data_IF_615971292413
#
_entry.id   IF_615971292413
#
_cell.length_a   1.000
_cell.length_b   1.000
_cell.length_c   1.000
_cell.angle_alpha   90.00
_cell.angle_beta   90.00
_cell.angle_gamma   90.00
#
_symmetry.space_group_name_H-M   'P 1'
#
loop_
_entity.id
_entity.type
_entity.pdbx_description
1 polymer ?
#
# COMPACT_ATOMS: atom_id res chain seq x y z
N UNK A 1 8.18 -40.98 -31.72
CA UNK A 1 9.08 -39.60 -32.12
C UNK A 1 9.26 -39.01 -30.62
N UNK A 2 10.70 -38.88 -30.13
CA UNK A 2 10.71 -38.55 -28.73
C UNK A 2 10.98 -36.72 -28.75
N UNK A 3 10.25 -35.92 -27.81
CA UNK A 3 10.23 -34.30 -27.84
C UNK A 3 11.84 -34.56 -26.91
N UNK A 4 12.74 -33.75 -27.84
CA UNK A 4 14.13 -33.32 -27.04
C UNK A 4 13.94 -32.35 -25.74
N UNK A 5 14.76 -32.57 -24.74
CA UNK A 5 14.32 -31.92 -23.17
C UNK A 5 14.39 -30.41 -23.58
N UNK A 6 15.26 -30.41 -24.63
CA UNK A 6 15.75 -28.86 -25.47
C UNK A 6 14.33 -28.33 -25.55
N UNK A 7 13.37 -28.78 -26.77
CA UNK A 7 12.21 -28.97 -27.61
C UNK A 7 11.11 -28.54 -26.18
N UNK A 8 10.93 -29.30 -25.23
CA UNK A 8 10.01 -29.34 -23.68
C UNK A 8 10.38 -27.95 -23.01
N UNK A 9 12.05 -27.54 -23.04
CA UNK A 9 12.04 -26.63 -22.28
C UNK A 9 11.32 -24.99 -23.32
N UNK A 10 12.39 -25.05 -24.54
CA UNK A 10 11.22 -24.41 -25.35
C UNK A 10 9.79 -24.10 -25.19
N UNK A 11 9.00 -25.69 -25.38
CA UNK A 11 7.17 -25.25 -25.25
C UNK A 11 7.07 -24.39 -23.95
N UNK A 12 7.96 -25.05 -23.11
CA UNK A 12 7.30 -24.28 -22.00
C UNK A 12 7.82 -22.84 -21.39
N UNK A 13 9.03 -22.64 -22.01
CA UNK A 13 8.88 -20.96 -21.99
C UNK A 13 8.30 -19.94 -23.12
N UNK A 14 7.73 -20.76 -24.25
CA UNK A 14 7.02 -19.89 -25.09
C UNK A 14 5.73 -20.21 -24.30
N UNK A 15 5.06 -20.95 -23.66
CA UNK A 15 4.17 -20.81 -23.13
C UNK A 15 3.68 -19.79 -21.96
N UNK A 16 4.66 -20.35 -21.21
CA UNK A 16 4.98 -18.72 -20.04
C UNK A 16 4.69 -17.77 -20.61
N UNK A 17 5.65 -17.52 -21.77
CA UNK A 17 5.82 -15.80 -22.57
C UNK A 17 4.49 -15.70 -22.39
N UNK A 18 3.85 -16.52 -23.32
CA UNK A 18 2.37 -16.58 -24.09
C UNK A 18 1.33 -15.88 -22.93
N UNK A 19 1.57 -16.53 -21.70
CA UNK A 19 0.79 -16.24 -20.83
C UNK A 19 0.97 -14.89 -20.18
N UNK A 20 2.25 -14.91 -19.76
CA UNK A 20 2.82 -13.35 -19.17
C UNK A 20 2.23 -12.33 -20.42
N UNK A 21 2.23 -12.48 -21.59
CA UNK A 21 1.76 -11.40 -22.69
C UNK A 21 0.30 -11.26 -22.78
N UNK A 22 -0.35 -12.50 -22.52
CA UNK A 22 -1.74 -12.76 -22.36
C UNK A 22 -2.74 -12.01 -21.08
N UNK A 23 -2.21 -12.13 -20.25
CA UNK A 23 -2.70 -11.43 -18.45
C UNK A 23 -2.64 -10.08 -18.96
N UNK A 24 -4.20 -9.61 -18.59
CA UNK A 24 -4.13 -8.58 -18.19
C UNK A 24 -4.80 -8.30 -16.47
N UNK A 25 -4.15 -6.93 -15.80
CA UNK A 25 -5.16 -6.69 -14.55
C UNK A 25 -6.72 -6.36 -14.87
N UNK A 26 -7.19 -6.74 -14.16
CA UNK A 26 -8.76 -6.79 -13.86
C UNK A 26 -8.79 -5.90 -12.24
N UNK A 27 -10.34 -5.25 -12.38
CA UNK A 27 -10.54 -4.96 -11.22
C UNK A 27 -12.20 -6.00 -11.13
N UNK A 28 -12.35 -6.63 -11.89
CA UNK A 28 -13.65 -7.63 -12.17
C UNK A 28 -13.23 -8.99 -11.77
N UNK A 29 -12.98 -9.40 -10.51
CA UNK A 29 -12.36 -10.83 -10.23
C UNK A 29 -12.99 -11.07 -8.70
N UNK A 30 -13.21 -12.29 -7.94
CA UNK A 30 -13.58 -12.41 -6.93
C UNK A 30 -12.36 -12.21 -5.72
N UNK A 31 -12.18 -11.24 -5.42
CA UNK A 31 -11.26 -10.81 -4.31
C UNK A 31 -11.79 -10.78 -3.32
N UNK A 32 -11.19 -11.05 -1.76
CA UNK A 32 -11.00 -11.38 -0.63
C UNK A 32 -11.93 -10.27 -0.80
N UNK A 33 -12.55 -10.31 0.90
CA UNK A 33 -13.79 -9.15 0.87
C UNK A 33 -12.89 -7.88 1.49
N UNK A 34 -11.53 -8.14 2.32
CA UNK A 34 -10.82 -7.23 3.23
C UNK A 34 -10.02 -6.44 1.86
N UNK A 35 -10.00 -6.62 0.52
CA UNK A 35 -9.87 -6.08 -0.52
C UNK A 35 -10.37 -5.80 -2.04
N UNK A 36 -12.07 -6.23 -1.52
CA UNK A 36 -13.24 -6.16 -2.27
C UNK A 36 -13.40 -4.63 -2.99
N UNK A 37 -13.25 -3.82 -2.26
CA UNK A 37 -13.85 -2.47 -2.95
C UNK A 37 -12.50 -1.79 -3.44
N UNK A 38 -12.81 -0.87 -4.33
CA UNK A 38 -11.57 0.25 -4.12
C UNK A 38 -12.04 1.28 -3.90
N UNK A 39 -11.03 2.15 -3.12
CA UNK A 39 -11.60 3.68 -2.64
C UNK A 39 -11.45 4.73 -4.00
N UNK A 40 -12.16 5.70 -4.62
CA UNK A 40 -12.51 6.63 -5.16
C UNK A 40 -12.33 7.75 -4.81
N UNK A 41 -11.62 8.91 -5.25
CA UNK A 41 -11.55 10.47 -4.48
C UNK A 41 -12.39 11.15 -5.20
N UNK A 42 -13.41 11.72 -4.97
CA UNK A 42 -14.23 12.85 -5.52
C UNK A 42 -14.01 14.61 -5.39
N UNK A 43 -12.90 15.49 -6.01
CA UNK A 43 -12.50 16.61 -5.46
C UNK A 43 -13.33 17.63 -5.75
N UNK A 44 -13.64 18.46 -4.54
CA UNK A 44 -14.54 19.88 -4.93
C UNK A 44 -13.90 20.99 -3.82
N UNK A 45 -12.75 21.63 -5.03
CA UNK A 45 -12.48 22.94 -3.96
C UNK A 45 -11.39 22.44 -3.10
N UNK A 46 -11.52 22.48 -1.84
CA UNK A 46 -10.80 22.34 -0.93
C UNK A 46 -11.16 20.92 0.06
N UNK A 47 -12.64 20.34 -0.79
CA UNK A 47 -13.00 19.50 0.08
C UNK A 47 -12.67 18.00 -1.01
N UNK A 48 -12.59 16.99 -0.50
CA UNK A 48 -12.56 15.52 -1.05
C UNK A 48 -13.57 14.56 -0.22
N UNK A 49 -14.32 14.08 -1.04
CA UNK A 49 -14.61 12.62 -0.70
C UNK A 49 -14.42 11.50 -1.17
N UNK A 50 -13.79 10.46 -0.25
CA UNK A 50 -12.92 9.37 -0.18
C UNK A 50 -14.39 8.39 -0.20
N UNK A 51 -14.60 7.33 -1.00
CA UNK A 51 -15.50 6.44 -1.12
C UNK A 51 -14.76 5.44 -0.80
N UNK A 52 -15.79 4.08 -0.21
CA UNK A 52 -15.61 2.89 -0.38
C UNK A 52 -14.35 3.15 0.33
N UNK A 53 -14.45 3.73 1.84
CA UNK A 53 -13.11 3.81 2.85
C UNK A 53 -13.71 2.58 3.88
N UNK A 54 -12.66 1.56 3.85
CA UNK A 54 -12.98 0.44 5.07
C UNK A 54 -12.59 0.94 6.38
N UNK A 55 -13.37 0.70 7.38
CA UNK A 55 -13.99 0.64 8.13
C UNK A 55 -14.55 -0.86 9.29
N UNK A 56 -13.29 -1.55 9.33
CA UNK A 56 -13.65 -2.97 9.60
C UNK A 56 -13.42 -2.95 11.49
N UNK A 57 -14.34 -3.89 11.70
CA UNK A 57 -14.27 -4.07 13.58
C UNK A 57 -13.58 -5.80 13.37
N UNK A 58 -12.09 -5.69 13.75
CA UNK A 58 -11.36 -6.67 13.73
C UNK A 58 -11.43 -7.30 14.85
N UNK A 59 -11.74 -8.93 15.23
CA UNK A 59 -11.53 -9.72 16.24
C UNK A 59 -10.25 -10.90 16.64
N UNK A 60 -9.83 -11.07 15.17
CA UNK A 60 -8.73 -11.70 14.38
C UNK A 60 -8.45 -11.91 13.09
N UNK A 61 -7.33 -11.81 12.40
CA UNK A 61 -7.52 -11.58 10.97
C UNK A 61 -7.92 -12.53 10.12
N UNK A 62 -8.70 -13.07 10.67
CA UNK A 62 -9.78 -14.03 10.17
C UNK A 62 -11.30 -13.66 10.40
N UNK A 63 -11.78 -13.20 11.49
CA UNK A 63 -13.05 -12.51 12.42
C UNK A 63 -12.87 -10.97 12.15
N UNK A 64 -13.49 -10.62 11.68
CA UNK A 64 -14.44 -9.37 11.41
C UNK A 64 -15.58 -8.94 10.99
N UNK A 65 -15.99 -7.87 11.25
CA UNK A 65 -16.95 -7.37 10.77
C UNK A 65 -16.83 -6.16 10.02
N UNK A 66 -17.44 -6.39 8.40
CA UNK A 66 -17.36 -5.75 7.38
C UNK A 66 -18.51 -4.48 7.32
N UNK A 67 -17.20 -3.20 7.30
CA UNK A 67 -18.22 -1.52 7.07
C UNK A 67 -17.00 -0.97 6.06
N UNK A 68 -17.68 -0.54 5.19
CA UNK A 68 -17.17 0.30 4.31
C UNK A 68 -18.34 1.97 4.30
N UNK A 69 -17.34 3.05 4.77
CA UNK A 69 -17.79 4.23 4.67
C UNK A 69 -17.07 5.01 3.78
N UNK A 70 -18.21 6.42 3.54
CA UNK A 70 -17.30 7.50 2.76
C UNK A 70 -17.17 8.41 3.76
N UNK A 71 -16.01 9.39 3.72
CA UNK A 71 -15.11 9.89 4.43
C UNK A 71 -14.77 11.20 3.75
N UNK A 72 -15.56 12.53 4.35
CA UNK A 72 -15.27 13.91 3.81
C UNK A 72 -13.99 14.31 4.49
N UNK A 73 -13.20 14.92 3.62
CA UNK A 73 -11.66 15.95 4.56
C UNK A 73 -12.07 16.99 3.94
N UNK A 74 -11.18 17.89 4.49
CA UNK A 74 -10.79 19.55 3.86
C UNK A 74 -9.23 19.18 3.56
N UNK A 75 -8.76 19.56 2.74
CA UNK A 75 -7.30 19.44 2.36
C UNK A 75 -6.61 20.32 2.40
N UNK A 76 -7.35 21.59 2.80
CA UNK A 76 -6.77 23.07 3.35
C UNK A 76 -6.56 23.17 4.91
N UNK A 77 -7.03 21.50 5.62
CA UNK A 77 -6.56 21.55 6.98
C UNK A 77 -5.81 20.48 7.17
N UNK A 78 -4.90 20.13 5.75
CA UNK A 78 -3.66 18.47 6.22
C UNK A 78 -2.63 19.17 7.26
N UNK A 79 -2.87 18.67 7.82
CA UNK A 79 -1.65 19.18 9.11
C UNK A 79 -0.18 17.97 9.36
N UNK A 80 -0.73 16.88 9.20
CA UNK A 80 0.03 16.25 9.66
C UNK A 80 0.62 14.52 8.73
N UNK A 81 1.56 14.06 8.65
CA UNK A 81 1.36 12.89 7.91
C UNK A 81 2.41 11.65 8.79
N UNK A 82 1.80 10.39 8.65
CA UNK A 82 2.06 9.01 9.65
C UNK A 82 3.06 8.29 8.80
N UNK A 83 4.02 8.20 9.08
CA UNK A 83 4.61 7.02 8.54
C UNK A 83 4.45 5.68 9.10
N UNK A 84 3.96 4.52 8.82
CA UNK A 84 3.29 3.63 9.80
C UNK A 84 4.28 2.56 9.12
N UNK A 85 4.89 1.39 9.73
CA UNK A 85 5.94 0.45 9.60
C UNK A 85 5.40 -0.78 10.19
N UNK A 86 5.11 -1.41 10.07
CA UNK A 86 4.76 -3.39 10.59
C UNK A 86 6.09 -4.12 10.25
N UNK A 87 6.82 -3.97 11.18
CA UNK A 87 7.75 -5.21 10.92
C UNK A 87 6.43 -6.62 10.99
N UNK A 88 6.94 -7.61 10.08
CA UNK A 88 6.05 -9.15 10.20
C UNK A 88 6.59 -9.93 11.45
N UNK A 89 7.87 -9.92 11.25
CA UNK A 89 8.55 -10.51 12.75
C UNK A 89 9.49 -9.88 13.02
N UNK A 90 10.29 -9.38 14.07
CA UNK A 90 10.77 -8.88 14.63
C UNK A 90 12.49 -8.87 14.76
N UNK A 91 12.76 -9.96 14.37
CA UNK A 91 14.05 -10.68 14.22
C UNK A 91 14.13 -10.43 12.48
N UNK A 92 13.59 -10.20 11.53
CA UNK A 92 13.67 -10.23 10.30
C UNK A 92 13.21 -8.93 9.82
N UNK A 93 14.06 -7.78 10.35
CA UNK A 93 13.78 -6.47 10.01
C UNK A 93 13.62 -6.17 8.47
N UNK A 94 14.14 -6.83 7.06
CA UNK A 94 14.31 -6.88 6.13
C UNK A 94 12.83 -6.74 5.32
N UNK A 95 12.12 -7.84 6.27
CA UNK A 95 10.12 -7.50 6.01
C UNK A 95 9.63 -6.97 6.50
N UNK A 96 9.32 -5.40 5.88
CA UNK A 96 7.97 -4.99 6.86
C UNK A 96 7.01 -4.45 5.24
N UNK A 97 5.82 -4.28 6.26
CA UNK A 97 4.97 -3.48 6.01
C UNK A 97 4.93 -2.15 5.84
N UNK A 98 4.28 -1.00 5.04
CA UNK A 98 4.78 0.17 5.33
C UNK A 98 3.35 0.81 4.79
N UNK A 99 2.49 2.25 5.88
CA UNK A 99 1.47 2.47 5.35
C UNK A 99 1.24 3.75 5.74
N UNK A 100 0.91 4.68 5.32
CA UNK A 100 0.38 6.48 5.28
C UNK A 100 -0.63 6.52 6.22
N UNK A 101 -0.44 7.03 6.80
CA UNK A 101 -2.00 8.26 7.53
C UNK A 101 -1.92 9.45 7.43
N UNK A 102 -2.53 10.19 6.89
CA UNK A 102 -2.96 11.71 7.20
C UNK A 102 -3.91 11.90 8.36
N UNK A 103 -3.32 12.85 8.77
CA UNK A 103 -4.27 13.93 9.62
C UNK A 103 -4.54 15.30 9.30
N UNK A 104 -6.10 15.90 9.66
CA UNK A 104 -5.98 17.58 9.62
C UNK A 104 -5.79 17.79 11.02
N UNK A 105 -5.92 18.92 11.09
CA UNK A 105 -5.27 20.27 11.92
C UNK A 105 -6.78 19.88 13.51
N UNK A 106 -7.95 19.26 12.73
CA UNK A 106 -8.93 19.36 13.30
C UNK A 106 -8.64 17.93 14.07
N UNK A 107 -8.01 16.69 13.86
CA UNK A 107 -7.64 15.68 14.46
C UNK A 107 -8.36 14.48 13.53
N UNK A 108 -8.84 14.79 12.33
CA UNK A 108 -9.72 14.32 11.50
C UNK A 108 -8.23 13.13 10.54
N UNK A 109 -8.58 11.53 10.85
CA UNK A 109 -7.17 10.71 10.37
C UNK A 109 -7.96 9.81 9.71
N UNK A 110 -7.15 9.50 8.28
CA UNK A 110 -7.48 8.41 7.17
C UNK A 110 -5.92 8.13 7.13
N UNK A 111 -6.28 6.03 6.36
CA UNK A 111 -4.68 5.43 6.61
C UNK A 111 -4.82 5.09 5.23
N UNK A 112 -3.95 4.66 4.55
CA UNK A 112 -3.97 4.36 2.94
C UNK A 112 -2.80 3.20 3.22
N UNK A 113 -3.02 2.46 3.18
CA UNK A 113 -2.25 0.81 2.92
C UNK A 113 -2.49 0.48 1.36
N UNK A 114 -1.20 0.43 0.76
CA UNK A 114 -0.35 -0.32 -0.49
C UNK A 114 -0.50 -1.69 -0.28
N UNK A 115 -1.62 -2.15 -1.36
CA UNK A 115 -1.31 -3.79 -0.53
C UNK A 115 -1.60 -4.36 -1.93
N UNK A 116 -1.05 -5.89 -1.75
CA UNK A 116 -1.39 -7.33 -2.78
C UNK A 116 -2.88 -7.28 -2.60
N UNK A 117 -3.71 -7.33 -3.86
CA UNK A 117 -4.90 -7.17 -4.13
C UNK A 117 -5.12 -8.88 -4.56
N UNK A 118 -5.54 -9.61 -3.10
CA UNK A 118 -5.80 -11.12 -3.60
C UNK A 118 -7.45 -11.67 -4.23
N UNK A 119 -7.76 -12.77 -5.29
CA UNK A 119 -8.50 -13.80 -5.58
C UNK A 119 -8.93 -14.25 -4.15
N UNK A 120 -10.02 -14.88 -3.98
CA UNK A 120 -10.67 -15.71 -3.25
C UNK A 120 -9.39 -17.09 -3.02
N UNK A 121 -9.44 -17.45 -2.06
CA UNK A 121 -8.53 -18.84 -1.77
C UNK A 121 -6.86 -18.37 -1.86
N UNK A 122 -6.76 -17.44 -2.62
CA UNK A 122 -5.09 -17.28 -2.82
C UNK A 122 -4.03 -16.75 -1.55
N UNK A 123 -3.34 -17.04 -1.62
CA UNK A 123 -1.92 -16.75 -0.50
C UNK A 123 -1.17 -16.00 -1.12
N UNK A 124 -0.54 -14.60 -0.26
CA UNK A 124 0.94 -13.97 -0.78
C UNK A 124 1.67 -14.50 -1.16
N UNK A 125 2.49 -14.66 -2.08
CA UNK A 125 3.74 -15.15 -1.95
C UNK A 125 4.59 -14.53 -2.96
N UNK A 126 6.11 -14.23 -2.39
CA UNK A 126 7.19 -12.65 -2.80
C UNK A 126 7.96 -13.48 -4.13
N UNK A 127 7.30 -14.95 -4.75
CA UNK A 127 7.90 -15.07 -5.92
C UNK A 127 6.63 -14.98 -6.98
N UNK A 128 5.61 -15.22 -6.67
CA UNK A 128 4.52 -14.79 -7.59
C UNK A 128 3.85 -13.93 -7.66
N UNK A 129 4.38 -12.62 -6.74
CA UNK A 129 4.01 -11.31 -7.34
C UNK A 129 5.08 -11.03 -8.18
N UNK A 130 5.93 -11.80 -8.79
CA UNK A 130 6.85 -11.22 -9.67
C UNK A 130 6.48 -11.75 -11.10
N UNK A 131 5.40 -12.76 -11.21
CA UNK A 131 4.86 -13.44 -12.50
C UNK A 131 3.09 -12.59 -12.60
N UNK A 132 2.64 -11.46 -12.72
CA UNK A 132 1.76 -11.21 -12.61
C UNK A 132 0.36 -11.87 -12.00
N UNK A 133 0.77 -12.40 -10.94
CA UNK A 133 -0.39 -12.70 -10.11
C UNK A 133 -1.59 -12.47 -9.37
N UNK A 134 -1.31 -11.04 -8.84
CA UNK A 134 -1.35 -9.94 -7.85
C UNK A 134 -1.90 -8.91 -8.72
N UNK A 135 -3.23 -8.15 -8.93
CA UNK A 135 -3.09 -6.62 -8.11
C UNK A 135 -2.64 -5.55 -7.30
N UNK A 136 -2.44 -4.54 -7.92
CA UNK A 136 -2.11 -3.49 -6.82
C UNK A 136 -3.27 -2.92 -6.47
N UNK A 137 -3.49 -2.73 -5.13
CA UNK A 137 -4.46 -1.83 -4.88
C UNK A 137 -4.11 -0.84 -3.67
N UNK A 138 -4.59 0.65 -3.78
CA UNK A 138 -4.68 1.13 -2.10
C UNK A 138 -5.77 1.42 -1.41
N UNK A 139 -6.07 0.11 -0.27
CA UNK A 139 -7.08 0.34 0.64
C UNK A 139 -6.70 1.52 1.77
N UNK A 140 -7.59 2.19 1.35
CA UNK A 140 -8.02 3.24 2.49
C UNK A 140 -8.83 3.01 3.75
N UNK A 141 -8.56 3.42 4.98
CA UNK A 141 -8.83 2.95 5.84
C UNK A 141 -9.29 3.84 7.08
N UNK A 142 -10.22 3.59 8.16
CA UNK A 142 -9.78 4.20 9.33
C UNK A 142 -8.71 3.20 10.22
N UNK A 143 -7.43 4.35 10.76
CA UNK A 143 -6.34 3.95 11.71
C UNK A 143 -7.16 2.55 12.60
N UNK A 144 -8.19 2.75 13.44
CA UNK A 144 -8.77 1.72 13.95
C UNK A 144 -8.93 0.24 13.08
N UNK A 145 -9.02 0.57 11.66
CA UNK A 145 -9.20 -0.94 10.68
C UNK A 145 -7.53 -0.85 10.79
N UNK A 146 -7.13 -0.45 9.56
CA UNK A 146 -5.81 -1.33 9.31
C UNK A 146 -4.86 -1.17 10.10
N UNK A 147 -4.49 -0.09 11.13
CA UNK A 147 -3.50 -0.05 11.89
C UNK A 147 -3.41 -1.37 13.34
N UNK A 148 -4.89 -0.99 13.78
CA UNK A 148 -5.57 -1.51 14.44
C UNK A 148 -5.66 -3.51 14.48
N UNK A 149 -5.45 -3.94 13.24
CA UNK A 149 -5.63 -4.97 12.91
C UNK A 149 -4.41 -5.45 12.98
N UNK A 150 -2.98 -4.67 12.67
CA UNK A 150 -1.91 -5.25 12.96
C UNK A 150 -1.59 -5.10 14.35
N UNK A 151 -1.68 -4.13 14.73
CA UNK A 151 -0.94 -4.11 16.25
C UNK A 151 -2.01 -4.86 17.38
N UNK A 152 -3.25 -5.17 17.01
CA UNK A 152 -3.54 -6.04 18.28
C UNK A 152 -3.96 -7.16 18.14
N UNK A 153 -4.33 -7.98 16.23
CA UNK A 153 -4.91 -9.40 16.08
C UNK A 153 -3.94 -9.83 15.10
N UNK A 154 -2.06 -9.68 15.22
CA UNK A 154 -1.03 -10.38 14.56
C UNK A 154 -0.45 -10.15 15.33
N UNK A 155 -0.47 -11.98 15.61
CA UNK A 155 0.40 -11.92 17.05
C UNK A 155 2.24 -11.90 17.02
N UNK A 156 2.67 -11.60 15.86
CA UNK A 156 4.32 -11.72 15.86
C UNK A 156 4.85 -10.22 14.83
N UNK A 157 4.05 -9.53 14.83
CA UNK A 157 4.07 -8.09 14.29
C UNK A 157 4.50 -7.11 15.06
N UNK A 158 5.58 -6.46 15.27
CA UNK A 158 5.35 -5.26 15.72
C UNK A 158 5.23 -3.77 14.85
N UNK A 159 4.17 -3.08 15.47
CA UNK A 159 4.00 -1.39 14.48
C UNK A 159 4.87 -0.56 15.04
N UNK A 160 5.52 0.37 14.69
CA UNK A 160 5.73 1.45 14.55
C UNK A 160 5.26 2.62 13.78
N UNK A 161 5.11 3.72 14.70
CA UNK A 161 4.29 5.26 13.83
C UNK A 161 5.37 6.34 13.69
N UNK A 162 5.84 6.39 12.90
CA UNK A 162 6.44 7.61 12.82
C UNK A 162 5.72 9.00 12.12
N UNK A 163 6.37 10.11 12.84
CA UNK A 163 5.26 11.50 12.09
C UNK A 163 6.77 11.52 11.11
N UNK A 164 6.08 12.26 10.41
CA UNK A 164 6.79 12.86 8.56
C UNK A 164 7.12 13.70 8.85
N UNK A 165 8.11 14.49 8.73
CA UNK A 165 8.56 15.87 8.89
C UNK A 165 8.51 16.21 6.96
N UNK A 166 7.12 17.22 6.58
CA UNK A 166 6.53 17.47 5.49
C UNK A 166 7.59 18.86 5.48
N UNK A 167 8.28 18.88 4.24
CA UNK A 167 9.04 20.25 4.18
C UNK A 167 8.10 20.83 3.04
N UNK A 168 8.07 22.36 3.76
CA UNK A 168 7.14 23.02 2.65
C UNK A 168 5.93 23.34 3.03
N UNK A 169 5.03 24.49 3.00
CA UNK A 169 3.60 24.98 2.71
C UNK A 169 3.05 23.91 1.98
N UNK A 170 1.88 23.48 2.32
CA UNK A 170 0.87 22.93 1.69
C UNK A 170 1.14 21.32 0.97
N UNK A 171 2.29 20.98 1.39
CA UNK A 171 3.22 19.49 0.71
C UNK A 171 2.16 18.02 0.92
N UNK A 172 1.69 18.50 2.66
CA UNK A 172 0.56 17.63 3.27
C UNK A 172 -0.29 17.36 2.45
N UNK A 173 -0.98 18.38 1.84
CA UNK A 173 -2.33 18.60 1.04
C UNK A 173 -1.70 17.97 -0.38
N UNK A 174 -0.92 18.40 -0.97
CA UNK A 174 -0.41 17.45 -2.17
C UNK A 174 -0.22 16.33 -1.91
N UNK A 175 0.54 15.28 -0.94
CA UNK A 175 1.06 13.90 -0.42
C UNK A 175 -0.39 13.05 -0.49
N UNK A 176 -1.38 13.80 -0.40
CA UNK A 176 -2.72 13.14 0.20
C UNK A 176 -3.10 13.30 -1.12
N UNK A 177 -3.38 14.07 -2.29
CA UNK A 177 -3.60 14.44 -3.38
C UNK A 177 -3.17 13.22 -4.19
N UNK A 178 -1.99 13.05 -4.52
CA UNK A 178 -1.17 12.44 -5.10
C UNK A 178 -2.26 10.97 -4.89
N UNK A 179 -1.53 10.51 -3.59
CA UNK A 179 -2.18 9.30 -3.18
C UNK A 179 -4.01 9.27 -3.70
N UNK A 180 -4.47 10.09 -3.49
CA UNK A 180 -6.04 9.78 -3.99
C UNK A 180 -6.59 9.95 -5.79
N UNK A 181 -5.55 10.40 -6.11
CA UNK A 181 -5.44 10.23 -7.80
C UNK A 181 -5.05 9.04 -8.49
N UNK A 182 -3.72 8.40 -7.04
CA UNK A 182 -3.32 7.58 -7.89
C UNK A 182 -4.23 6.18 -7.20
N UNK A 183 -5.38 6.25 -5.94
CA UNK A 183 -6.34 5.81 -6.33
C UNK A 183 -7.48 5.35 -7.15
N UNK A 184 -7.22 6.84 -7.87
CA UNK A 184 -8.68 7.35 -8.66
C UNK A 184 -8.13 6.41 -10.24
N UNK A 185 -7.10 6.67 -10.47
CA UNK A 185 -5.91 5.80 -11.71
C UNK A 185 -6.46 4.38 -11.47
N UNK A 186 -5.99 3.69 -10.69
CA UNK A 186 -6.09 2.40 -10.70
C UNK A 186 -7.64 1.76 -10.65
N UNK A 187 -8.25 2.67 -9.77
CA UNK A 187 -9.62 1.75 -10.43
C UNK A 187 -10.15 1.69 -11.81
N UNK A 188 -9.71 2.94 -12.70
CA UNK A 188 -10.37 2.86 -13.89
C UNK A 188 -9.15 2.42 -15.10
N UNK A 189 -7.63 2.28 -14.58
CA UNK A 189 -6.61 1.23 -15.06
C UNK A 189 -6.05 0.31 -13.73
N UNK A 190 -6.44 -0.57 -14.03
CA UNK A 190 -6.02 -1.66 -12.41
C UNK A 190 -4.43 -2.22 -13.43
N UNK A 191 -3.56 -2.25 -12.37
CA UNK A 191 -2.03 -2.41 -12.43
C UNK A 191 -1.61 -3.67 -11.55
N UNK A 192 -0.71 -4.75 -12.49
CA UNK A 192 -0.24 -5.61 -11.61
C UNK A 192 0.90 -5.41 -10.22
N UNK A 193 0.38 -5.46 -9.17
CA UNK A 193 1.68 -5.25 -8.18
C UNK A 193 2.55 -6.72 -8.46
N UNK A 194 4.03 -5.97 -8.27
CA UNK A 194 4.80 -6.69 -8.62
C UNK A 194 5.93 -6.34 -7.15
N UNK A 195 6.58 -7.45 -6.79
CA UNK A 195 7.44 -7.66 -5.64
C UNK A 195 8.77 -6.69 -5.60
N UNK A 196 9.34 -6.40 -7.03
CA UNK A 196 10.44 -5.55 -6.84
C UNK A 196 9.89 -3.93 -7.07
N UNK A 197 9.30 -4.02 -8.20
CA UNK A 197 8.79 -2.59 -9.36
C UNK A 197 7.38 -1.94 -8.96
N UNK A 198 6.87 -2.50 -8.13
CA UNK A 198 5.31 -1.87 -8.00
C UNK A 198 4.80 -2.65 -6.80
N UNK A 199 5.22 -2.27 -5.63
CA UNK A 199 5.27 -2.48 -4.38
C UNK A 199 4.70 -1.17 -3.06
N UNK A 200 3.90 -1.42 -1.91
CA UNK A 200 3.81 -0.89 -1.19
C UNK A 200 5.17 0.55 -0.83
N UNK A 201 6.75 0.16 -0.53
CA UNK A 201 7.39 0.91 -0.84
C UNK A 201 7.75 1.82 -1.79
N UNK A 202 7.50 0.97 -2.99
CA UNK A 202 7.85 2.13 -4.13
C UNK A 202 7.10 3.01 -4.85
N UNK A 203 5.96 2.88 -4.78
CA UNK A 203 4.56 3.63 -4.84
C UNK A 203 5.13 4.72 -3.77
N UNK A 204 5.27 5.02 -2.13
CA UNK A 204 5.16 5.54 -1.18
C UNK A 204 6.68 6.59 -1.94
N UNK A 205 7.86 5.71 -2.36
CA UNK A 205 9.08 6.61 -3.11
C UNK A 205 8.40 7.92 -4.30
N UNK A 206 7.35 6.78 -5.26
CA UNK A 206 6.91 7.73 -6.04
C UNK A 206 6.13 8.80 -6.00
N UNK A 207 5.40 8.86 -4.55
CA UNK A 207 4.74 10.31 -4.36
C UNK A 207 5.43 10.84 -3.59
N UNK A 208 6.49 10.64 -2.75
CA UNK A 208 7.61 11.51 -2.69
C UNK A 208 8.13 12.13 -3.32
N UNK A 209 8.73 11.61 -4.23
CA UNK A 209 9.69 11.85 -5.68
C UNK A 209 8.98 13.05 -6.14
N UNK A 210 7.06 12.63 -6.32
CA UNK A 210 6.36 13.64 -7.08
C UNK A 210 6.17 14.70 -6.38
N UNK A 211 6.28 14.97 -5.31
CA UNK A 211 6.21 15.97 -4.33
C UNK A 211 7.30 16.81 -4.27
N UNK A 212 8.63 15.95 -4.18
CA UNK A 212 9.73 16.48 -3.67
C UNK A 212 10.72 16.14 -4.52
N UNK A 213 10.77 15.95 -6.04
CA UNK A 213 11.70 15.76 -7.50
C UNK A 213 12.84 15.22 -6.97
N UNK A 214 13.48 13.86 -6.72
CA UNK A 214 14.75 13.04 -6.88
C UNK A 214 15.22 13.15 -5.81
N UNK A 215 14.42 13.14 -3.99
CA UNK A 215 14.44 13.28 -2.65
C UNK A 215 14.80 11.78 -2.36
N UNK A 216 14.42 10.66 -2.47
CA UNK A 216 14.41 9.59 -2.29
C UNK A 216 14.89 8.82 -3.48
N UNK A 217 16.04 8.46 -3.95
CA UNK A 217 17.07 8.05 -4.63
C UNK A 217 17.02 6.26 -4.30
N UNK A 218 16.19 5.74 -5.75
CA UNK A 218 16.24 4.84 -5.90
C UNK A 218 17.57 3.68 -5.26
N UNK A 219 17.38 2.44 -4.50
CA UNK A 219 18.32 1.86 -3.85
C UNK A 219 17.93 0.92 -3.22
N UNK A 220 18.41 -0.27 -2.34
CA UNK A 220 17.75 -1.62 -1.79
C UNK A 220 17.54 -1.20 -0.66
N UNK A 221 17.32 -0.15 -0.25
CA UNK A 221 16.24 0.55 1.24
C UNK A 221 14.88 -0.11 0.82
N UNK A 222 14.41 0.87 -0.76
CA UNK A 222 13.12 0.98 -0.93
C UNK A 222 12.98 -0.69 -1.41
N UNK A 223 13.73 -1.31 -1.87
CA UNK A 223 13.35 -3.16 -2.18
C UNK A 223 13.12 -3.84 -0.56
N UNK A 224 13.34 -3.35 0.52
CA UNK A 224 13.73 -3.52 2.08
C UNK A 224 13.26 -3.02 2.47
N UNK A 225 11.44 -2.68 2.75
CA UNK A 225 10.77 -2.04 3.36
C UNK A 225 11.25 -1.38 4.99
N UNK A 226 11.56 -2.66 5.38
CA UNK A 226 12.06 -2.39 7.41
C UNK A 226 13.59 -2.22 7.23
N UNK A 227 14.23 -1.46 6.16
CA UNK A 227 15.44 -0.24 6.42
C UNK A 227 14.92 0.39 5.70
N UNK A 228 13.85 1.37 5.35
CA UNK A 228 13.29 2.44 5.20
C UNK A 228 13.26 3.51 6.21
N UNK A 229 13.50 3.10 7.42
CA UNK A 229 13.65 4.13 9.14
C UNK A 229 14.84 4.81 8.46
N UNK A 230 15.94 4.23 7.98
CA UNK A 230 17.12 4.99 7.65
C UNK A 230 17.04 6.05 6.58
N UNK A 231 16.92 6.09 5.45
CA UNK A 231 16.73 6.76 4.31
C UNK A 231 15.31 7.89 4.97
N UNK A 232 14.05 7.35 5.88
CA UNK A 232 13.47 8.08 6.39
C UNK A 232 13.51 9.23 7.50
N UNK A 233 14.23 8.71 8.04
CA UNK A 233 15.76 9.96 8.78
C UNK A 233 16.57 10.40 8.17
N UNK A 234 17.29 10.31 7.18
CA UNK A 234 18.10 10.83 6.17
C UNK A 234 17.54 12.26 5.93
N UNK A 235 16.18 12.03 4.95
CA UNK A 235 15.22 12.50 4.37
C UNK A 235 14.47 13.82 5.56
N UNK A 236 14.77 13.66 6.38
CA UNK A 236 14.08 15.12 7.32
C UNK A 236 12.66 14.05 7.80
N UNK A 237 12.63 13.10 8.28
CA UNK A 237 11.54 12.43 8.84
C UNK A 237 12.25 12.51 10.54
N UNK A 238 12.22 13.27 11.20
CA UNK A 238 12.13 13.40 12.32
C UNK A 238 11.59 12.29 13.14
N UNK A 239 12.04 10.59 13.69
CA UNK A 239 10.91 10.13 14.04
C UNK A 239 10.81 10.65 15.81
N UNK A 240 9.39 10.44 16.00
CA UNK A 240 9.11 10.36 17.71
C UNK A 240 8.30 8.83 17.14
N UNK A 241 9.48 7.93 17.42
CA UNK A 241 8.67 6.43 17.69
C UNK A 241 7.82 6.33 19.12
N UNK A 242 6.41 6.11 18.25
CA UNK A 242 5.61 5.24 19.20
C UNK A 242 5.25 4.33 18.78
N UNK A 243 5.59 3.24 20.20
CA UNK A 243 5.54 1.87 20.26
C UNK A 243 4.19 1.57 20.27
N UNK A 244 2.83 0.97 19.22
CA UNK A 244 1.58 0.72 19.35
C UNK A 244 1.61 -0.74 20.61
N UNK A 245 0.93 -0.48 21.52
CA UNK A 245 1.25 -1.88 22.34
C UNK A 245 -0.77 -2.80 22.01
#
# INVERSE_FOLDING_TARGET
>A
LGVSVGGLLSLVLAWVLWRHLRLRPSNERFWVNDNARMATAEFDGDKVIIRNVRDFVWRSTRDYDERWIDVTMSLDKMAKIWFVLEYFEPTKKQMAHTIMSFETDDGQRIACSIEVRREQGERYHPIKGLFRQYELIYVWATERDVIGVRARCRKKSVTHLFEAVVLGPGNERRMLESYLRRSNKLSSEPEWYNTITNTCTTNIVGHVNEVYPGRVPWGVSILLPGLSPKPVSYTHLRAHETTLD
#
